data_IF_032435380936
#
_entry.id   IF_032435380936
#
_cell.length_a   1.000
_cell.length_b   1.000
_cell.length_c   1.000
_cell.angle_alpha   90.00
_cell.angle_beta   90.00
_cell.angle_gamma   90.00
#
_symmetry.space_group_name_H-M   'P 1'
#
loop_
_entity.id
_entity.type
_entity.pdbx_description
1 polymer ?
#
# COMPACT_ATOMS: atom_id res chain seq x y z
N UNK A 1 11.37 21.08 -11.42
CA UNK A 1 10.73 20.90 -10.67
C UNK A 1 10.65 19.94 -10.08
N UNK A 2 10.35 20.11 -9.02
CA UNK A 2 10.40 18.51 -7.75
C UNK A 2 8.70 18.00 -7.49
N UNK A 3 8.23 16.89 -7.73
CA UNK A 3 6.96 16.40 -8.01
C UNK A 3 6.90 15.89 -6.41
N UNK A 4 5.94 16.82 -5.49
CA UNK A 4 5.47 15.84 -4.35
C UNK A 4 4.49 15.17 -4.32
N UNK A 5 4.38 14.21 -3.31
CA UNK A 5 3.59 13.41 -2.53
C UNK A 5 2.41 13.68 -3.07
N UNK A 6 1.26 13.09 -4.02
CA UNK A 6 -0.12 13.23 -4.63
C UNK A 6 -0.94 13.39 -3.43
N UNK A 7 -0.83 12.86 -2.36
CA UNK A 7 -1.77 13.29 -1.21
C UNK A 7 -0.81 14.11 0.09
N UNK A 8 -1.40 14.85 0.33
CA UNK A 8 -0.88 15.42 1.27
C UNK A 8 -1.68 15.43 3.00
N UNK A 9 -1.12 15.06 3.74
CA UNK A 9 -1.30 14.39 5.37
C UNK A 9 -2.08 13.80 5.50
N UNK A 10 -2.54 12.65 5.02
CA UNK A 10 -3.45 11.83 5.54
C UNK A 10 -3.73 11.57 6.81
N UNK A 11 -5.07 11.18 7.43
CA UNK A 11 -5.10 11.08 9.09
C UNK A 11 -4.77 9.26 9.39
N UNK A 12 -4.71 8.77 8.10
CA UNK A 12 -4.28 7.35 8.09
C UNK A 12 -3.56 6.66 7.07
N UNK A 13 -2.26 6.31 6.98
CA UNK A 13 -1.77 5.56 5.48
C UNK A 13 -1.83 4.03 6.57
N UNK A 14 -2.66 2.79 5.64
CA UNK A 14 -3.02 1.71 5.84
C UNK A 14 -1.96 0.90 4.71
N UNK A 15 -1.37 -0.01 5.03
CA UNK A 15 -1.07 -1.16 4.28
C UNK A 15 -1.78 -2.44 4.50
N UNK A 16 -1.93 -3.23 3.24
CA UNK A 16 -2.44 -5.25 3.64
C UNK A 16 -1.18 -5.59 3.24
N UNK A 17 -0.51 -6.58 4.21
CA UNK A 17 0.27 -7.32 4.36
C UNK A 17 -0.07 -8.89 3.77
N UNK A 18 0.43 -9.66 2.77
CA UNK A 18 0.61 -11.05 2.45
C UNK A 18 -0.95 -11.06 1.44
N UNK A 19 -1.22 -10.09 0.75
CA UNK A 19 -1.95 -9.67 -0.18
C UNK A 19 -2.18 -10.45 -1.49
N UNK A 20 -0.80 -10.88 -1.63
CA UNK A 20 -1.26 -11.98 -3.30
C UNK A 20 -0.42 -13.25 -3.55
N UNK A 21 -0.89 -13.77 -4.09
CA UNK A 21 -1.06 -15.24 -3.98
C UNK A 21 0.44 -15.94 -4.04
N UNK A 22 1.17 -15.10 -5.05
CA UNK A 22 2.41 -15.56 -5.76
C UNK A 22 3.28 -15.14 -4.67
N UNK A 23 3.28 -14.20 -3.49
CA UNK A 23 3.73 -14.04 -2.49
C UNK A 23 3.75 -14.85 -1.53
N UNK A 24 2.81 -15.02 -1.16
CA UNK A 24 2.44 -15.99 -0.05
C UNK A 24 2.77 -17.68 -0.22
N UNK A 25 2.95 -18.41 -1.57
CA UNK A 25 3.70 -19.25 -2.35
C UNK A 25 4.63 -19.27 -1.78
N UNK A 26 5.44 -17.96 -2.64
CA UNK A 26 7.21 -18.08 -2.68
C UNK A 26 7.73 -17.81 -1.12
N UNK A 27 7.06 -17.46 0.11
CA UNK A 27 7.40 -17.14 1.23
C UNK A 27 6.79 -18.67 2.00
N UNK A 28 6.21 -19.58 1.69
CA UNK A 28 5.80 -20.91 2.47
C UNK A 28 5.13 -20.21 3.54
N UNK A 29 4.07 -19.10 3.19
CA UNK A 29 3.06 -18.64 4.49
C UNK A 29 1.48 -19.32 3.99
N UNK A 30 1.11 -19.59 4.74
CA UNK A 30 -0.46 -19.94 4.45
C UNK A 30 -1.09 -18.64 3.43
N UNK A 31 -2.07 -18.61 2.77
CA UNK A 31 -3.05 -17.57 2.65
C UNK A 31 -3.55 -17.22 3.86
N UNK A 32 -3.66 -15.53 3.92
CA UNK A 32 -4.80 -15.24 5.06
C UNK A 32 -6.21 -15.15 4.77
N UNK A 33 -6.98 -15.78 5.96
CA UNK A 33 -8.35 -15.75 6.09
C UNK A 33 -8.85 -14.48 6.31
N UNK A 34 -8.16 -13.54 6.62
CA UNK A 34 -8.41 -12.04 7.08
C UNK A 34 -7.65 -11.30 6.39
N UNK A 35 -7.92 -9.69 5.66
CA UNK A 35 -6.68 -8.86 5.84
C UNK A 35 -5.81 -8.61 7.05
N UNK A 36 -4.75 -8.38 6.61
CA UNK A 36 -3.49 -8.35 7.85
C UNK A 36 -3.26 -6.78 7.58
N UNK A 37 -3.70 -6.01 8.24
CA UNK A 37 -3.85 -4.66 8.13
C UNK A 37 -3.11 -4.13 9.16
N UNK A 38 -1.76 -3.10 8.41
CA UNK A 38 -0.77 -2.41 9.46
C UNK A 38 -0.88 -0.93 8.86
N UNK A 39 -0.44 0.05 10.00
CA UNK A 39 -0.54 1.08 9.54
C UNK A 39 1.12 1.86 9.42
N UNK A 40 1.36 2.69 8.39
CA UNK A 40 2.66 3.06 7.94
C UNK A 40 2.22 4.72 8.66
N UNK A 41 3.14 4.99 9.12
CA UNK A 41 3.32 6.13 9.79
C UNK A 41 3.53 7.31 8.99
N UNK A 42 2.72 8.54 8.93
CA UNK A 42 2.20 9.39 7.95
C UNK A 42 3.40 10.11 7.44
N UNK A 43 4.68 10.15 8.58
CA UNK A 43 5.77 10.67 8.35
C UNK A 43 7.03 9.88 7.10
N UNK A 44 6.21 8.93 6.67
CA UNK A 44 7.11 8.12 5.79
C UNK A 44 6.77 8.91 4.85
N UNK A 45 5.49 9.40 4.45
CA UNK A 45 5.16 9.81 2.98
C UNK A 45 6.31 11.00 2.51
N UNK A 46 6.43 10.86 0.76
CA UNK A 46 7.32 11.35 0.55
C UNK A 46 6.68 11.39 -0.97
N UNK A 47 7.29 12.29 -2.07
CA UNK A 47 7.16 12.33 -3.32
C UNK A 47 7.97 11.32 -4.24
N UNK A 48 6.79 11.24 -5.23
CA UNK A 48 7.84 9.54 -6.30
C UNK A 48 9.25 9.37 -6.56
N UNK A 49 10.05 10.74 -6.26
CA UNK A 49 11.09 10.69 -6.79
C UNK A 49 12.02 11.58 -5.88
N UNK A 50 11.32 11.56 -4.16
CA UNK A 50 12.78 11.96 -3.69
C UNK A 50 12.81 10.64 -3.45
N UNK A 51 14.62 11.23 -2.07
CA UNK A 51 15.44 10.00 -2.02
C UNK A 51 14.59 9.08 -0.85
N UNK A 52 14.78 7.74 -1.05
CA UNK A 52 14.56 7.13 0.18
C UNK A 52 15.83 7.23 1.66
N UNK A 53 15.51 7.43 2.51
CA UNK A 53 16.64 7.20 3.24
C UNK A 53 16.78 6.15 3.99
N UNK A 54 17.97 5.09 4.25
CA UNK A 54 18.23 4.31 4.43
C UNK A 54 18.58 4.46 6.09
N UNK A 55 18.05 3.68 6.77
CA UNK A 55 17.64 3.93 8.44
C UNK A 55 19.01 3.33 8.92
N UNK A 56 19.85 4.08 10.07
CA UNK A 56 21.11 3.73 10.52
C UNK A 56 20.71 2.23 11.29
N UNK A 57 21.56 1.87 10.89
CA UNK A 57 22.57 0.20 11.38
C UNK A 57 21.21 -0.67 10.06
N UNK A 58 20.81 -0.32 9.63
CA UNK A 58 20.19 -0.97 8.57
C UNK A 58 20.61 -1.86 7.71
N UNK A 59 20.40 -3.27 7.53
CA UNK A 59 20.97 -4.05 6.74
C UNK A 59 20.41 -4.24 5.82
N UNK A 60 18.33 -4.70 5.76
CA UNK A 60 17.78 -4.89 5.28
C UNK A 60 16.66 -4.46 4.63
N UNK A 61 16.75 -3.22 4.09
CA UNK A 61 15.92 -2.17 3.49
C UNK A 61 15.69 -2.95 2.16
N UNK A 62 14.23 -3.24 2.11
CA UNK A 62 13.98 -3.54 0.68
C UNK A 62 12.22 -2.99 0.03
N UNK A 63 12.23 -3.29 -1.03
CA UNK A 63 10.96 -2.97 -2.00
C UNK A 63 10.01 -3.77 -2.04
N UNK A 64 8.71 -2.75 -2.15
CA UNK A 64 7.10 -3.61 -2.45
C UNK A 64 7.11 -2.85 -3.89
N UNK A 65 6.89 -3.32 -4.80
CA UNK A 65 5.58 -2.03 -5.55
C UNK A 65 4.11 -2.25 -5.45
N UNK A 66 3.07 -1.07 -5.00
CA UNK A 66 1.64 -1.45 -5.12
C UNK A 66 1.47 -0.56 -5.51
N UNK A 67 0.30 -1.01 -5.90
CA UNK A 67 -0.82 0.29 -5.96
C UNK A 67 -1.77 0.84 -4.68
N UNK A 68 -2.19 1.93 -4.59
CA UNK A 68 -2.69 2.29 -3.82
C UNK A 68 -3.58 3.13 -4.15
N UNK A 69 -5.04 3.11 -3.25
CA UNK A 69 -6.04 4.28 -3.35
C UNK A 69 -6.24 4.62 -2.05
N UNK A 70 -7.06 6.44 -2.47
CA UNK A 70 -7.55 7.44 -1.75
C UNK A 70 -8.81 7.02 -1.43
N UNK A 71 -9.31 7.16 0.24
CA UNK A 71 -10.58 7.80 0.59
C UNK A 71 -11.54 8.40 -0.41
N UNK A 72 -12.89 8.48 -1.06
CA UNK A 72 -12.95 9.68 -1.22
C UNK A 72 -14.11 10.57 -0.34
N UNK A 73 -14.69 9.51 0.70
CA UNK A 73 -15.89 9.42 1.08
C UNK A 73 -15.62 9.11 2.51
N UNK A 74 -16.35 9.62 3.54
CA UNK A 74 -16.11 8.85 5.28
C UNK A 74 -17.05 7.85 4.76
N UNK A 75 -16.19 6.40 5.17
CA UNK A 75 -16.46 4.99 4.93
C UNK A 75 -16.72 4.73 6.67
N UNK A 76 -17.73 4.30 6.93
CA UNK A 76 -18.16 3.08 8.12
C UNK A 76 -19.25 2.52 7.75
N UNK A 77 -18.57 1.08 8.18
CA UNK A 77 -19.90 -0.31 8.27
C UNK A 77 -20.55 -0.38 6.37
N UNK A 78 -19.56 -0.44 5.37
CA UNK A 78 -19.27 -0.14 4.02
C UNK A 78 -20.03 -1.56 3.64
N UNK A 79 -20.54 -2.06 2.82
CA UNK A 79 -20.73 -3.27 2.28
C UNK A 79 -20.26 -3.21 0.89
N UNK A 80 -19.55 -4.29 1.36
CA UNK A 80 -18.64 -4.52 -0.03
C UNK A 80 -18.98 -3.87 -1.61
N UNK A 81 -20.03 -4.50 -2.08
CA UNK A 81 -21.26 -4.02 -3.12
C UNK A 81 -21.11 -2.72 -3.44
N UNK A 82 -21.36 -1.86 -2.27
CA UNK A 82 -20.84 -0.39 -2.62
C UNK A 82 -19.61 0.44 -2.39
N UNK A 83 -18.52 -0.67 -1.99
CA UNK A 83 -17.01 -0.30 -1.32
C UNK A 83 -16.40 1.10 -2.54
N UNK A 84 -16.50 0.71 -3.70
CA UNK A 84 -15.83 1.63 -4.50
C UNK A 84 -16.39 3.15 -4.93
N UNK A 85 -17.57 3.35 -4.54
CA UNK A 85 -18.16 4.66 -4.27
C UNK A 85 -17.67 5.09 -3.17
N UNK A 86 -16.66 4.90 -2.43
CA UNK A 86 -16.39 5.54 -1.52
C UNK A 86 -14.86 5.83 -2.01
N UNK A 87 -13.91 4.99 -2.96
CA UNK A 87 -12.92 5.70 -3.47
C UNK A 87 -12.66 6.97 -4.46
N UNK A 88 -11.49 7.64 -4.35
CA UNK A 88 -11.30 8.25 -4.99
C UNK A 88 -10.64 8.14 -6.11
N UNK A 89 -10.23 7.55 -6.33
CA UNK A 89 -9.08 6.81 -7.72
C UNK A 89 -7.65 6.33 -6.75
N UNK A 90 -6.54 5.74 -7.26
CA UNK A 90 -5.66 4.73 -7.62
C UNK A 90 -4.46 5.34 -7.90
N UNK A 91 -3.03 5.16 -7.19
CA UNK A 91 -1.74 5.69 -7.10
C UNK A 91 -0.42 4.52 -7.02
N UNK A 92 0.34 4.87 -7.57
CA UNK A 92 1.47 4.45 -7.27
C UNK A 92 2.32 4.71 -6.09
N UNK A 93 2.60 3.78 -5.24
CA UNK A 93 3.28 3.19 -4.19
C UNK A 93 4.45 2.30 -3.74
N UNK A 94 5.65 2.60 -3.18
CA UNK A 94 6.53 1.61 -3.08
C UNK A 94 6.45 1.44 -1.06
N UNK A 95 6.07 0.32 -0.86
CA UNK A 95 5.88 0.29 0.24
C UNK A 95 7.43 -0.44 1.19
N UNK A 96 7.96 0.31 0.97
CA UNK A 96 9.49 -0.01 1.49
C UNK A 96 9.71 -0.31 2.79
N UNK A 97 10.14 -1.02 3.21
CA UNK A 97 10.60 -1.99 4.28
C UNK A 97 11.92 -2.01 4.83
N UNK A 98 12.14 -2.16 6.41
CA UNK A 98 13.28 -2.42 6.58
C UNK A 98 12.67 -4.08 7.61
N UNK A 99 13.05 -5.07 6.40
CA UNK A 99 13.11 -6.13 6.87
C UNK A 99 13.29 -6.61 8.63
N UNK A 100 14.22 -5.97 9.42
CA UNK A 100 14.59 -7.09 10.22
C UNK A 100 13.55 -6.07 11.50
N UNK A 101 13.46 -4.84 11.33
CA UNK A 101 12.66 -4.10 11.85
C UNK A 101 11.07 -4.57 11.87
N UNK A 102 11.07 -4.99 11.04
CA UNK A 102 9.10 -5.48 10.47
C UNK A 102 9.12 -7.00 11.44
N UNK A 103 10.14 -7.88 11.23
CA UNK A 103 9.78 -9.31 11.29
C UNK A 103 10.76 -9.29 13.12
N UNK A 104 11.44 -9.02 13.40
CA UNK A 104 12.41 -9.49 14.55
C UNK A 104 12.42 -8.43 15.72
N UNK A 105 11.85 -7.12 15.61
CA UNK A 105 12.15 -6.29 16.67
C UNK A 105 11.13 -5.84 17.50
N UNK A 106 10.09 -7.23 17.48
CA UNK A 106 8.44 -6.90 18.27
C UNK A 106 7.80 -7.85 17.41
N UNK A 107 6.57 -7.26 17.75
CA UNK A 107 5.38 -8.43 16.77
C UNK A 107 4.57 -7.50 16.29
N UNK A 108 5.03 -6.53 15.76
CA UNK A 108 4.00 -5.59 15.04
C UNK A 108 5.01 -4.81 13.76
N UNK A 109 4.43 -4.70 12.99
CA UNK A 109 5.07 -4.40 11.20
C UNK A 109 5.31 -2.73 11.38
N UNK A 110 4.57 -2.19 11.98
CA UNK A 110 4.53 -0.54 11.88
C UNK A 110 5.94 -0.24 11.84
N UNK A 111 7.26 -0.12 12.92
CA UNK A 111 8.40 -0.11 12.83
C UNK A 111 9.08 -0.29 11.85
N UNK A 112 8.96 -1.39 11.18
CA UNK A 112 9.85 -2.01 9.68
C UNK A 112 9.36 -1.04 8.29
N UNK A 113 8.14 -0.62 8.47
CA UNK A 113 7.18 0.03 6.91
C UNK A 113 6.88 1.31 7.47
N UNK A 114 7.11 2.18 8.48
CA UNK A 114 7.11 3.42 9.00
C UNK A 114 8.07 4.14 9.21
N UNK A 115 9.32 4.02 8.82
CA UNK A 115 10.84 5.19 8.50
C UNK A 115 10.14 6.28 7.76
N UNK A 116 10.77 7.17 8.18
CA UNK A 116 10.98 8.49 7.24
C UNK A 116 11.41 8.27 5.60
N UNK A 117 10.31 8.58 4.92
CA UNK A 117 10.41 8.59 3.31
C UNK A 117 10.29 6.89 2.97
N UNK A 118 10.12 6.06 3.69
CA UNK A 118 9.28 4.69 3.32
C UNK A 118 8.13 4.78 2.19
N UNK A 119 7.76 5.77 2.28
CA UNK A 119 6.53 5.90 1.80
C UNK A 119 6.47 7.28 0.33
N UNK A 120 7.40 6.91 -0.63
CA UNK A 120 7.16 7.51 -1.51
C UNK A 120 5.83 7.09 -2.29
N UNK A 121 4.82 7.96 -2.50
CA UNK A 121 3.54 8.36 -3.84
C UNK A 121 3.73 8.80 -4.39
N UNK A 122 2.99 8.80 -5.67
CA UNK A 122 2.80 9.58 -7.24
C UNK A 122 2.66 8.46 -8.46
N UNK A 123 2.86 9.57 -9.17
CA UNK A 123 3.22 10.85 -9.47
C UNK A 123 1.91 11.68 -9.62
N UNK A 124 0.76 10.98 -9.43
CA UNK A 124 -0.87 11.27 -9.44
C UNK A 124 -2.02 10.49 -8.98
N UNK A 125 -3.00 11.03 -8.49
CA UNK A 125 -3.95 10.14 -8.72
C UNK A 125 -4.56 9.98 -9.96
N UNK A 126 -4.85 8.70 -10.65
CA UNK A 126 -5.97 8.67 -11.23
C UNK A 126 -7.21 8.28 -11.09
N UNK A 127 -7.81 9.45 -11.54
CA UNK A 127 -9.83 8.79 -10.64
C UNK A 127 -10.12 7.33 -11.26
N UNK A 128 -11.29 7.49 -10.31
CA UNK A 128 -11.32 5.88 -10.41
C UNK A 128 -12.48 5.72 -11.91
N UNK A 129 -12.98 6.51 -12.47
CA UNK A 129 -13.39 6.80 -13.68
C UNK A 129 -12.45 6.63 -14.83
N UNK A 130 -11.34 6.79 -14.52
CA UNK A 130 -10.46 6.77 -15.60
C UNK A 130 -9.79 5.35 -15.73
N UNK A 131 -10.11 4.65 -14.94
CA UNK A 131 -9.27 3.24 -14.80
C UNK A 131 -10.38 2.13 -14.72
N UNK A 132 -10.04 1.47 -16.42
CA UNK A 132 -11.57 0.70 -16.66
C UNK A 132 -11.29 -0.45 -15.75
N UNK A 133 -9.97 -1.14 -15.77
CA UNK A 133 -10.08 -2.41 -14.76
C UNK A 133 -9.18 -2.37 -13.67
N UNK A 134 -9.08 -1.97 -12.31
CA UNK A 134 -8.11 -2.22 -11.14
C UNK A 134 -7.97 -2.97 -11.10
N UNK A 135 -8.75 -4.18 -11.45
CA UNK A 135 -8.37 -5.70 -10.77
C UNK A 135 -7.31 -6.77 -12.11
N UNK A 136 -6.89 -5.68 -12.64
CA UNK A 136 -6.25 -6.04 -13.71
C UNK A 136 -5.34 -5.32 -14.30
N UNK A 137 -4.50 -5.01 -13.00
CA UNK A 137 -3.11 -3.80 -13.51
C UNK A 137 -1.71 -4.33 -13.52
N UNK A 138 -0.88 -4.36 -14.57
CA UNK A 138 0.29 -4.93 -14.21
C UNK A 138 1.35 -4.09 -13.55
N UNK A 139 1.75 -4.06 -12.64
CA UNK A 139 2.96 -3.67 -11.82
C UNK A 139 4.05 -4.01 -12.16
N UNK A 140 5.17 -3.39 -11.70
CA UNK A 140 6.54 -3.81 -12.23
C UNK A 140 8.00 -2.89 -11.30
N UNK A 141 8.70 -3.35 -10.69
CA UNK A 141 9.47 -2.66 -10.10
C UNK A 141 11.18 -2.99 -10.68
N UNK A 142 11.70 -2.00 -11.41
CA UNK A 142 13.31 -2.28 -11.62
C UNK A 142 13.99 -1.26 -10.46
N UNK A 143 15.40 -2.36 -10.35
CA UNK A 143 16.49 -1.61 -9.72
C UNK A 143 17.67 -1.50 -10.65
N UNK A 144 18.22 -0.09 -10.57
CA UNK A 144 19.55 -0.01 -11.14
C UNK A 144 19.25 -0.71 -12.68
N UNK A 145 17.77 -0.35 -13.63
CA UNK A 145 17.86 -1.18 -14.66
C UNK A 145 17.77 -2.80 -14.92
N UNK A 146 17.48 -3.34 -13.42
CA UNK A 146 17.29 -4.66 -13.57
C UNK A 146 15.86 -5.13 -12.70
N UNK A 147 14.96 -5.92 -13.73
CA UNK A 147 13.76 -6.31 -13.60
C UNK A 147 13.40 -7.04 -12.47
N UNK A 148 13.23 -5.91 -11.09
CA UNK A 148 13.19 -7.20 -9.72
C UNK A 148 11.69 -7.37 -9.10
N UNK A 149 10.95 -6.50 -9.32
CA UNK A 149 9.01 -7.28 -9.77
C UNK A 149 8.55 -7.45 -10.45
N UNK A 150 7.39 -8.39 -10.81
CA UNK A 150 6.48 -8.09 -11.99
C UNK A 150 5.19 -8.69 -10.81
N UNK A 151 4.08 -7.96 -11.15
CA UNK A 151 2.78 -8.55 -11.07
C UNK A 151 1.68 -8.23 -11.64
N UNK A 152 0.30 -8.70 -11.05
CA UNK A 152 -1.08 -8.11 -11.76
C UNK A 152 -2.00 -8.00 -10.57
N UNK A 153 -2.99 -6.92 -10.76
CA UNK A 153 -3.36 -6.80 -9.42
C UNK A 153 -4.96 -7.90 -9.36
N UNK A 154 -5.05 -8.87 -10.68
CA UNK A 154 -6.03 -9.75 -10.33
C UNK A 154 -5.06 -10.83 -9.96
N UNK A 155 -4.24 -10.73 -8.90
CA UNK A 155 -3.81 -11.92 -8.02
C UNK A 155 -3.86 -11.55 -6.29
N UNK A 156 -4.44 -10.38 -6.24
CA UNK A 156 -4.75 -9.87 -5.17
C UNK A 156 -5.88 -11.34 -4.52
N UNK A 157 -5.65 -11.27 -3.36
CA UNK A 157 -6.26 -12.10 -1.96
C UNK A 157 -7.48 -11.57 -1.93
N UNK A 158 -7.49 -10.59 -1.60
CA UNK A 158 -8.65 -9.83 -1.10
C UNK A 158 -8.21 -8.23 -2.41
N UNK A 159 -9.45 -8.31 -2.85
CA UNK A 159 -9.30 -7.22 -3.69
C UNK A 159 -9.86 -5.61 -3.33
N UNK A 160 -10.21 -4.64 -3.87
CA UNK A 160 -10.08 -3.15 -3.34
C UNK A 160 -11.74 -3.07 -2.58
N UNK A 161 -12.47 -3.52 -2.49
CA UNK A 161 -14.09 -3.39 -2.44
C UNK A 161 -14.32 -4.25 -1.38
N UNK A 162 -13.79 -5.31 -1.15
CA UNK A 162 -13.66 -6.39 0.33
C UNK A 162 -12.51 -5.30 0.89
N UNK A 163 -11.59 -4.78 0.77
CA UNK A 163 -10.29 -4.07 2.03
C UNK A 163 -11.37 -2.92 2.22
N UNK A 164 -11.85 -2.13 1.47
CA UNK A 164 -12.60 -0.84 2.02
C UNK A 164 -13.84 -1.28 2.68
N UNK A 165 -14.57 -2.56 2.64
CA UNK A 165 -15.66 -3.14 3.06
C UNK A 165 -14.81 -3.51 4.66
N UNK A 166 -13.88 -4.31 4.27
CA UNK A 166 -13.15 -4.99 5.63
C UNK A 166 -12.52 -3.75 6.92
N UNK A 167 -12.01 -2.96 6.31
CA UNK A 167 -11.19 -1.76 6.79
C UNK A 167 -12.46 -0.41 7.68
N UNK A 168 -13.73 -0.64 7.01
CA UNK A 168 -14.32 0.24 7.36
C UNK A 168 -15.59 -0.08 8.49
N UNK A 169 -15.44 -1.45 8.56
CA UNK A 169 -15.88 -2.40 9.71
C UNK A 169 -14.98 -2.05 10.99
N UNK A 170 -13.26 -2.28 10.95
CA UNK A 170 -12.44 -2.13 11.84
C UNK A 170 -12.37 -0.44 12.64
N UNK A 171 -12.84 0.38 11.35
CA UNK A 171 -12.72 1.85 11.43
C UNK A 171 -13.32 2.79 10.85
N UNK A 172 -13.62 4.41 10.93
CA UNK A 172 -14.26 5.33 10.27
C UNK A 172 -12.87 5.51 9.12
N UNK A 173 -12.92 5.33 7.84
CA UNK A 173 -12.27 6.10 6.63
C UNK A 173 -12.64 7.47 6.46
N UNK A 174 -11.53 8.31 6.46
CA UNK A 174 -12.10 9.90 6.01
C UNK A 174 -11.68 9.99 4.29
N UNK A 175 -12.11 10.82 4.07
CA UNK A 175 -11.38 11.66 3.00
C UNK A 175 -10.23 12.02 3.24
N UNK A 176 -9.12 11.42 2.11
CA UNK A 176 -8.23 11.78 1.70
C UNK A 176 -7.07 10.52 2.77
N UNK A 177 -7.87 9.84 3.46
CA UNK A 177 -7.03 8.05 4.08
C UNK A 177 -6.84 7.47 2.95
N UNK A 178 -5.21 6.68 2.97
CA UNK A 178 -4.73 6.10 2.01
C UNK A 178 -4.23 4.79 2.71
N UNK A 179 -4.70 3.97 1.27
CA UNK A 179 -3.95 2.36 1.70
C UNK A 179 -3.34 1.61 0.80
N UNK A 180 -2.40 1.04 0.93
CA UNK A 180 -1.36 0.22 -0.21
C UNK A 180 -1.97 -1.20 -0.49
N UNK A 181 -1.56 -2.00 -1.75
CA UNK A 181 -2.74 -3.38 -1.24
C UNK A 181 -2.24 -4.33 -1.22
N UNK A 182 -0.83 -4.16 -0.77
CA UNK A 182 0.42 -5.20 -0.84
C UNK A 182 1.04 -5.69 -1.99
N UNK A 183 1.95 -6.01 -1.98
CA UNK A 183 2.72 -6.93 -3.28
C UNK A 183 3.12 -8.00 -3.60
#
# INVERSE_FOLDING_TARGET
SRIGACVNSPSKFLGIGLNFKDHATEQNLPIPKEPIIFSKFTNCIVGPNDNIEVPKNSNHTDWEVEIGFVIGKKAKYVEEKNALDYVLGFFLVTDVSEREFQKNKGLTWDKGKGFDTFGPIGPYILTKDEVKDYNNLNMFLDVNGERMQTGNTKDMIFNIEQLVSYMSHCMTLYPGDICCTGT
#
